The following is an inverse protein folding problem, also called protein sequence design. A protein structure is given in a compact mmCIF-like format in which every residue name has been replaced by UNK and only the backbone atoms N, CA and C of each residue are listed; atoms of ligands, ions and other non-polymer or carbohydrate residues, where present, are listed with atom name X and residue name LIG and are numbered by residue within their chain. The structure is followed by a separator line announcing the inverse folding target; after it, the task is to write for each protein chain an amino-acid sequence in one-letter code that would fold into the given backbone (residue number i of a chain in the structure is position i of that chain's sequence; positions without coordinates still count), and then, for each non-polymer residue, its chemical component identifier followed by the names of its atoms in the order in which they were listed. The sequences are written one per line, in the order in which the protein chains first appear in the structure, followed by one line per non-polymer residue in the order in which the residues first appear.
data_IF_528197623614
#
_entry.id   IF_528197623614
#
_cell.length_a   1.000
_cell.length_b   1.000
_cell.length_c   1.000
_cell.angle_alpha   90.00
_cell.angle_beta   90.00
_cell.angle_gamma   90.00
#
_symmetry.space_group_name_H-M   'P 1'
#
loop_
_entity.id
_entity.type
_entity.pdbx_description
1 polymer ?
#
# COMPACT_ATOMS: atom_id res chain seq x y z
N UNK A 1 13.26 -6.44 -28.07
CA UNK A 1 14.50 -6.58 -28.52
C UNK A 1 14.96 -7.01 -28.35
N UNK A 2 15.27 -7.90 -27.35
CA UNK A 2 15.87 -9.52 -27.44
C UNK A 2 15.67 -10.74 -28.40
N UNK A 3 14.32 -10.56 -28.52
CA UNK A 3 13.59 -11.43 -29.78
C UNK A 3 14.63 -11.28 -31.15
N UNK A 4 14.24 -9.67 -31.62
CA UNK A 4 14.67 -9.12 -32.96
C UNK A 4 16.05 -8.67 -32.62
N UNK A 5 16.74 -8.89 -32.12
CA UNK A 5 18.24 -9.54 -32.27
C UNK A 5 18.24 -10.80 -32.47
N UNK A 6 17.83 -11.84 -32.10
CA UNK A 6 18.12 -13.20 -32.35
C UNK A 6 17.64 -13.56 -34.01
N UNK A 7 16.56 -13.12 -34.25
CA UNK A 7 15.77 -13.64 -35.04
C UNK A 7 15.62 -12.37 -36.53
N UNK A 8 16.62 -11.30 -35.96
CA UNK A 8 15.67 -9.75 -36.91
C UNK A 8 14.91 -9.86 -37.40
N UNK A 9 13.29 -10.32 -36.62
CA UNK A 9 12.26 -10.06 -36.96
C UNK A 9 12.04 -8.90 -35.67
N UNK A 10 11.15 -7.85 -36.50
CA UNK A 10 9.95 -6.77 -35.30
C UNK A 10 9.30 -7.54 -35.25
N UNK A 11 7.88 -7.04 -34.04
CA UNK A 11 7.03 -7.56 -34.04
C UNK A 11 5.86 -6.24 -33.60
N UNK A 12 4.77 -5.95 -34.04
CA UNK A 12 3.98 -5.13 -33.11
C UNK A 12 3.27 -5.53 -31.93
N UNK A 13 3.53 -4.20 -31.07
CA UNK A 13 2.49 -4.49 -29.72
C UNK A 13 1.67 -3.60 -29.32
N UNK A 14 0.59 -3.88 -29.30
CA UNK A 14 -0.88 -3.71 -29.33
C UNK A 14 -0.92 -3.40 -27.60
N UNK A 15 -1.12 -2.22 -27.10
CA UNK A 15 -1.65 -1.47 -25.46
C UNK A 15 -2.56 -0.74 -25.39
N UNK A 16 -3.61 -1.70 -25.37
CA UNK A 16 -4.91 -0.87 -24.91
C UNK A 16 -5.18 -0.35 -23.73
N UNK A 17 -5.21 0.38 -23.43
CA UNK A 17 -5.97 1.49 -22.09
C UNK A 17 -6.98 0.49 -20.98
N UNK A 18 -8.04 0.16 -22.00
CA UNK A 18 -9.13 -0.80 -21.50
C UNK A 18 -8.43 -1.65 -20.82
N UNK A 19 -7.45 -2.77 -21.61
CA UNK A 19 -7.44 -3.80 -20.86
C UNK A 19 -6.00 -3.75 -20.34
N UNK A 20 -5.41 -2.59 -19.48
CA UNK A 20 -4.51 -2.43 -19.08
C UNK A 20 -5.25 -1.99 -17.40
N UNK A 21 -6.91 -1.56 -17.91
CA UNK A 21 -7.32 -1.04 -16.61
C UNK A 21 -7.94 -2.46 -15.98
N UNK A 22 -8.85 -3.66 -16.78
CA UNK A 22 -9.15 -4.56 -16.89
C UNK A 22 -8.03 -5.26 -15.89
N UNK A 23 -6.99 -5.65 -16.58
CA UNK A 23 -5.59 -6.05 -15.58
C UNK A 23 -5.11 -5.33 -13.89
N UNK A 24 -5.85 -4.36 -13.82
CA UNK A 24 -5.36 -3.85 -12.99
C UNK A 24 -6.47 -4.16 -11.76
N UNK A 25 -7.58 -4.91 -11.72
CA UNK A 25 -8.45 -5.54 -10.95
C UNK A 25 -8.15 -6.36 -10.10
N UNK A 26 -6.85 -7.17 -10.96
CA UNK A 26 -6.05 -8.27 -9.63
C UNK A 26 -7.38 -9.22 -8.74
N UNK A 27 -7.69 -8.93 -7.66
CA UNK A 27 -7.81 -9.21 -6.31
C UNK A 27 -9.40 -9.47 -6.62
N UNK A 28 -9.95 -8.24 -6.89
CA UNK A 28 -11.68 -7.94 -7.22
C UNK A 28 -11.80 -8.34 -8.54
N UNK A 29 -10.98 -8.74 -9.18
CA UNK A 29 -11.87 -9.14 -10.66
C UNK A 29 -11.18 -11.11 -10.44
N UNK A 30 -10.59 -11.53 -10.33
CA UNK A 30 -10.46 -12.79 -9.70
C UNK A 30 -11.75 -13.53 -8.63
N UNK A 31 -11.92 -12.58 -7.91
CA UNK A 31 -12.90 -12.50 -6.86
C UNK A 31 -13.97 -12.84 -7.33
N UNK A 32 -14.19 -11.86 -8.44
CA UNK A 32 -15.42 -12.27 -9.43
C UNK A 32 -15.54 -13.40 -10.19
N UNK A 33 -14.29 -13.18 -10.84
CA UNK A 33 -14.33 -14.72 -12.01
C UNK A 33 -14.60 -15.83 -11.59
N UNK A 34 -14.03 -16.16 -9.98
CA UNK A 34 -14.52 -17.51 -9.19
C UNK A 34 -15.47 -17.53 -8.65
N UNK A 35 -16.26 -16.25 -7.93
CA UNK A 35 -17.39 -16.72 -7.02
C UNK A 35 -18.79 -15.94 -7.99
N UNK A 36 -18.72 -15.55 -8.89
CA UNK A 36 -19.71 -14.36 -10.01
C UNK A 36 -20.40 -13.72 -8.99
N UNK A 37 -20.26 -13.33 -7.60
CA UNK A 37 -20.83 -12.34 -6.95
C UNK A 37 -19.96 -10.91 -6.98
N UNK A 38 -20.86 -9.82 -7.63
CA UNK A 38 -20.19 -8.67 -8.18
C UNK A 38 -19.95 -8.16 -6.42
N UNK A 39 -18.79 -7.51 -6.73
CA UNK A 39 -18.18 -6.92 -5.66
C UNK A 39 -19.23 -5.45 -5.35
N UNK A 40 -18.95 -5.20 -3.41
CA UNK A 40 -19.68 -4.20 -3.07
C UNK A 40 -18.26 -3.26 -2.84
N UNK A 41 -18.23 -1.38 -2.91
CA UNK A 41 -17.58 -0.74 -2.75
C UNK A 41 -17.20 -1.04 -1.43
N UNK A 42 -15.88 -1.35 -0.73
CA UNK A 42 -15.68 -1.55 0.35
C UNK A 42 -14.61 -0.28 1.33
N UNK A 43 -14.37 0.85 0.68
CA UNK A 43 -13.76 2.05 0.64
C UNK A 43 -12.26 1.72 0.52
N UNK A 44 -11.19 1.53 1.28
CA UNK A 44 -10.00 1.39 1.36
C UNK A 44 -9.64 -0.03 2.14
N UNK A 45 -10.47 -0.98 2.34
CA UNK A 45 -10.49 -2.32 3.10
C UNK A 45 -9.71 -3.25 1.75
N UNK A 46 -9.29 -4.21 1.89
CA UNK A 46 -8.76 -5.41 1.59
C UNK A 46 -9.91 -6.29 1.34
N UNK A 47 -10.33 -6.78 0.30
CA UNK A 47 -11.55 -7.67 0.20
C UNK A 47 -11.49 -8.90 0.93
N UNK A 48 -10.20 -9.44 1.49
CA UNK A 48 -9.81 -10.93 1.76
C UNK A 48 -8.75 -10.89 2.74
N UNK A 49 -8.69 -9.91 3.50
CA UNK A 49 -7.49 -9.93 4.04
C UNK A 49 -8.24 -8.82 5.30
N UNK A 50 -8.12 -8.85 6.59
CA UNK A 50 -8.58 -8.02 7.78
C UNK A 50 -7.40 -8.57 9.09
N UNK A 51 -7.09 -7.16 9.94
CA UNK A 51 -7.20 -5.55 9.27
C UNK A 51 -5.87 -5.60 8.24
N UNK A 52 -6.94 -4.92 7.14
CA UNK A 52 -5.98 -4.23 6.31
C UNK A 52 -6.62 -3.13 5.51
N UNK A 53 -6.12 -2.02 6.21
CA UNK A 53 -7.12 -0.47 5.80
C UNK A 53 -6.22 0.41 6.24
N UNK A 54 -6.54 1.51 5.72
CA UNK A 54 -6.58 3.07 6.35
C UNK A 54 -7.18 3.32 7.71
N UNK A 55 -6.25 3.27 9.00
CA UNK A 55 -6.67 3.94 10.39
C UNK A 55 -6.38 5.32 10.98
N UNK A 56 -6.94 5.70 11.38
CA UNK A 56 -6.71 7.11 12.16
C UNK A 56 -5.61 6.42 13.63
N UNK A 57 -4.62 7.35 13.39
CA UNK A 57 -3.62 7.73 14.70
C UNK A 57 -4.18 9.01 15.32
N UNK A 58 -3.17 9.40 16.65
CA UNK A 58 -3.47 10.42 17.06
C UNK A 58 -3.17 11.61 16.55
N UNK A 59 -2.41 12.12 15.06
CA UNK A 59 -1.87 12.73 14.71
C UNK A 59 -1.78 12.70 12.94
N UNK A 60 -2.79 11.52 12.52
CA UNK A 60 -3.21 11.34 11.57
C UNK A 60 -3.39 10.17 10.88
N UNK A 61 -3.00 9.57 10.08
CA UNK A 61 -3.79 8.45 9.25
C UNK A 61 -2.51 6.87 8.85
N UNK A 62 -2.61 5.92 9.51
CA UNK A 62 -1.98 4.92 8.93
C UNK A 62 -2.42 3.72 8.29
N UNK A 63 -1.46 3.44 7.44
CA UNK A 63 -2.43 1.89 6.79
C UNK A 63 -1.69 0.66 7.22
N UNK A 64 -2.31 -0.03 8.13
CA UNK A 64 -2.22 -1.18 8.69
C UNK A 64 -2.17 -2.21 7.68
N UNK A 65 -1.23 -3.31 7.23
CA UNK A 65 -1.63 -4.47 6.88
C UNK A 65 -1.07 -5.86 7.35
N UNK A 66 -2.30 -6.54 8.18
CA UNK A 66 -1.95 -7.43 8.73
C UNK A 66 -2.31 -8.68 7.69
N UNK A 67 -1.31 -9.23 7.44
CA UNK A 67 -1.45 -10.36 6.18
C UNK A 67 -1.53 -11.84 6.83
N UNK A 68 -1.09 -12.05 8.06
CA UNK A 68 -1.78 -13.61 8.64
C UNK A 68 -1.67 -13.45 10.62
N UNK A 69 -2.71 -14.67 10.75
CA UNK A 69 -2.74 -14.39 12.36
C UNK A 69 -1.60 -14.31 13.30
N UNK A 70 -0.13 -14.46 12.83
CA UNK A 70 0.91 -14.42 13.68
C UNK A 70 0.91 -12.82 13.86
N UNK A 71 1.01 -12.75 13.04
CA UNK A 71 0.70 -10.37 12.60
C UNK A 71 -0.18 -9.46 13.45
N UNK A 72 -1.60 -10.68 12.94
CA UNK A 72 -2.34 -9.87 14.21
C UNK A 72 -2.26 -10.18 15.43
N UNK A 73 -2.10 -11.10 15.68
CA UNK A 73 -1.30 -11.57 17.78
C UNK A 73 -0.36 -10.62 17.93
N UNK A 74 1.10 -10.43 17.17
CA UNK A 74 1.30 -9.47 17.46
C UNK A 74 0.84 -8.03 17.35
N UNK A 75 0.06 -7.57 16.29
CA UNK A 75 -0.32 -6.04 16.66
C UNK A 75 -1.33 -5.97 17.75
N UNK A 76 -2.22 -7.04 18.40
CA UNK A 76 -2.66 -6.65 19.20
C UNK A 76 -2.05 -6.59 20.48
N UNK A 77 -0.97 -6.85 20.35
CA UNK A 77 -0.48 -7.53 21.79
C UNK A 77 0.56 -5.92 21.88
N UNK A 78 0.83 -5.20 21.03
CA UNK A 78 0.96 -3.87 20.78
C UNK A 78 0.48 -2.96 20.83
N UNK A 79 -0.78 -2.97 20.37
CA UNK A 79 -2.07 -1.93 20.81
C UNK A 79 -2.41 -1.99 21.74
N UNK A 80 -2.16 -3.15 23.03
CA UNK A 80 -2.63 -3.40 24.31
C UNK A 80 -3.89 -3.57 24.12
N UNK A 81 -4.28 -4.39 23.57
CA UNK A 81 -5.35 -5.32 23.27
C UNK A 81 -5.71 -6.53 23.06
N UNK A 82 -4.53 -7.82 23.67
CA UNK A 82 -3.83 -8.87 23.21
C UNK A 82 -5.57 -9.99 23.73
N UNK A 83 -6.65 -9.48 24.21
CA UNK A 83 -7.98 -10.49 24.32
C UNK A 83 -8.19 -10.78 22.64
N UNK A 84 -8.08 -9.85 21.85
CA UNK A 84 -8.81 -9.48 20.41
C UNK A 84 -8.33 -10.67 19.93
N UNK A 85 -7.10 -11.04 20.17
CA UNK A 85 -6.57 -11.94 19.57
C UNK A 85 -6.76 -13.84 19.74
N UNK A 86 -7.37 -13.79 20.84
CA UNK A 86 -8.31 -14.82 21.48
C UNK A 86 -9.42 -14.76 21.22
N UNK A 87 -10.27 -13.81 20.62
CA UNK A 87 -11.60 -13.54 20.09
C UNK A 87 -11.85 -15.33 19.18
N UNK A 88 -13.21 -15.35 19.24
CA UNK A 88 -12.94 -16.50 18.42
C UNK A 88 -13.65 -15.78 16.78
N UNK A 89 -14.26 -14.51 16.97
CA UNK A 89 -14.84 -14.06 16.16
C UNK A 89 -13.75 -13.20 15.21
N UNK A 90 -12.27 -13.21 15.84
CA UNK A 90 -10.53 -12.72 15.11
C UNK A 90 -10.04 -13.37 15.33
N UNK A 91 -9.59 -14.66 15.88
CA UNK A 91 -8.38 -15.62 16.08
C UNK A 91 -7.95 -16.03 14.80
N UNK A 92 -8.63 -15.90 13.29
CA UNK A 92 -8.37 -16.25 12.04
C UNK A 92 -8.77 -15.48 11.28
N UNK A 93 -7.89 -15.16 9.93
CA UNK A 93 -8.41 -14.31 8.88
C UNK A 93 -9.61 -14.77 8.66
N UNK A 94 -10.00 -15.84 8.20
CA UNK A 94 -11.53 -15.92 7.90
C UNK A 94 -12.54 -15.30 8.82
N UNK A 95 -12.36 -16.05 9.97
CA UNK A 95 -13.07 -15.35 10.90
C UNK A 95 -13.05 -13.77 10.97
N UNK A 96 -11.87 -13.06 10.72
CA UNK A 96 -12.10 -11.63 10.48
C UNK A 96 -12.55 -11.19 9.27
N UNK A 97 -12.26 -11.54 8.29
CA UNK A 97 -13.25 -11.65 7.03
C UNK A 97 -14.62 -11.49 7.56
N UNK A 98 -15.49 -12.64 8.43
CA UNK A 98 -16.75 -13.08 8.57
C UNK A 98 -17.09 -11.82 9.65
N UNK A 99 -16.30 -11.35 10.66
CA UNK A 99 -16.86 -10.29 11.06
C UNK A 99 -15.94 -9.13 10.86
N UNK A 100 -15.97 -8.49 9.89
CA UNK A 100 -14.78 -7.10 9.34
C UNK A 100 -15.82 -6.17 10.32
N UNK A 101 -17.11 -6.10 10.02
CA UNK A 101 -17.81 -4.69 10.45
C UNK A 101 -17.61 -4.81 12.07
N UNK A 102 -17.41 -5.56 12.81
CA UNK A 102 -17.11 -5.64 14.15
C UNK A 102 -15.68 -4.90 14.39
N UNK A 103 -14.74 -6.09 13.73
CA UNK A 103 -13.01 -5.30 13.78
C UNK A 103 -12.95 -3.79 13.41
N UNK A 104 -13.58 -3.38 12.40
CA UNK A 104 -13.19 -2.02 12.21
C UNK A 104 -13.89 -1.26 13.40
N UNK A 105 -14.96 -1.42 13.67
CA UNK A 105 -15.57 -0.99 14.64
C UNK A 105 -14.47 -0.27 16.34
N UNK A 106 -13.89 -1.47 16.33
CA UNK A 106 -12.76 -1.56 17.54
C UNK A 106 -11.60 -0.61 16.80
N UNK A 107 -11.10 -0.99 16.10
CA UNK A 107 -9.52 -0.85 16.00
C UNK A 107 -9.34 0.62 15.47
N UNK A 108 -10.73 1.76 15.24
CA UNK A 108 -10.02 3.24 15.57
C UNK A 108 -9.74 3.75 16.81
N UNK A 109 -10.43 3.14 17.83
CA UNK A 109 -10.51 3.60 19.47
C UNK A 109 -9.03 2.79 19.98
N UNK A 110 -8.18 1.86 19.23
CA UNK A 110 -7.17 1.72 19.66
C UNK A 110 -5.92 2.34 19.06
N UNK A 111 -6.36 2.35 17.31
CA UNK A 111 -4.95 3.25 16.85
C UNK A 111 -4.77 4.51 17.25
N UNK A 112 -5.94 5.37 17.58
CA UNK A 112 -5.92 6.66 18.00
C UNK A 112 -5.17 6.95 19.36
N UNK A 113 -4.33 5.68 19.96
CA UNK A 113 -3.84 6.21 21.35
C UNK A 113 -2.02 6.59 20.99
N UNK A 114 -1.92 6.10 19.94
CA UNK A 114 -0.23 6.34 19.59
C UNK A 114 -0.32 7.02 18.19
N UNK A 115 1.33 7.59 17.97
CA UNK A 115 1.45 8.81 17.00
C UNK A 115 1.73 7.98 15.49
N UNK A 116 1.25 7.83 14.76
CA UNK A 116 2.08 7.45 13.15
C UNK A 116 3.57 7.05 13.07
N UNK A 117 4.27 7.36 13.79
CA UNK A 117 6.01 6.83 14.03
C UNK A 117 5.99 5.86 14.99
N UNK A 118 5.00 5.79 16.06
CA UNK A 118 5.25 4.58 16.98
C UNK A 118 4.79 3.87 16.66
N UNK A 119 3.76 3.54 15.75
CA UNK A 119 3.03 2.89 14.80
C UNK A 119 3.95 2.12 14.04
N UNK A 120 4.02 2.71 13.29
CA UNK A 120 5.15 2.50 11.98
C UNK A 120 6.78 1.86 12.90
N UNK A 121 7.53 2.72 13.56
CA UNK A 121 8.47 2.06 14.22
C UNK A 121 8.17 0.88 14.95
N UNK A 122 6.95 0.72 15.95
CA UNK A 122 6.99 -0.31 17.01
C UNK A 122 6.35 -1.74 15.70
N UNK A 123 5.57 -1.44 15.03
CA UNK A 123 4.95 -2.41 14.23
C UNK A 123 6.59 -3.04 13.52
N UNK A 124 6.97 -1.85 12.84
CA UNK A 124 7.85 -2.49 11.76
C UNK A 124 9.10 -3.40 13.03
N UNK A 125 9.53 -3.25 13.96
CA UNK A 125 9.89 -4.63 14.66
C UNK A 125 9.57 -5.38 15.23
N UNK A 126 8.58 -5.72 14.75
CA UNK A 126 7.56 -7.26 14.88
C UNK A 126 7.17 -7.52 13.54
N UNK A 127 7.84 -7.49 12.77
CA UNK A 127 7.50 -7.59 11.20
C UNK A 127 5.74 -7.58 11.08
N UNK A 128 4.95 -6.27 11.47
CA UNK A 128 3.81 -6.37 10.60
C UNK A 128 4.21 -5.27 9.89
N UNK A 129 3.51 -4.87 8.70
CA UNK A 129 3.55 -3.89 7.21
C UNK A 129 2.40 -2.72 8.19
N UNK A 130 3.15 -1.57 8.26
CA UNK A 130 2.99 0.03 8.63
C UNK A 130 3.49 1.16 7.96
N UNK A 131 2.22 1.86 7.28
CA UNK A 131 3.00 2.52 6.38
C UNK A 131 2.47 3.80 6.97
N UNK A 132 2.63 5.08 6.35
CA UNK A 132 1.89 6.56 6.97
C UNK A 132 0.95 7.08 5.62
N UNK A 133 0.29 7.42 5.73
CA UNK A 133 -0.61 8.26 4.54
C UNK A 133 0.14 9.72 4.54
N UNK A 134 0.90 9.95 3.37
CA UNK A 134 1.46 11.48 3.52
C UNK A 134 0.65 11.97 2.54
N UNK A 135 1.20 13.12 2.58
CA UNK A 135 0.40 14.60 1.70
C UNK A 135 1.42 14.39 0.76
N UNK A 136 1.70 14.87 -0.33
CA UNK A 136 2.48 15.02 -1.74
C UNK A 136 3.92 15.83 -1.12
N UNK A 137 4.09 17.08 -0.09
CA UNK A 137 5.14 17.68 0.49
C UNK A 137 5.90 16.34 1.03
N UNK A 138 4.95 15.29 2.09
CA UNK A 138 5.70 14.63 2.66
C UNK A 138 6.27 13.53 2.14
N UNK A 139 5.79 13.32 1.03
CA UNK A 139 6.59 12.23 0.24
C UNK A 139 7.72 12.37 -0.36
N UNK A 140 8.05 14.53 -1.21
CA UNK A 140 9.11 14.59 -1.18
C UNK A 140 10.36 15.17 -0.26
N UNK A 141 9.63 14.93 0.85
CA UNK A 141 10.81 15.03 1.99
C UNK A 141 10.81 13.78 2.69
N UNK A 142 10.58 12.33 2.40
CA UNK A 142 10.44 10.98 2.69
C UNK A 142 12.27 10.88 2.35
N UNK A 143 12.44 10.34 3.48
CA UNK A 143 14.79 9.97 3.28
C UNK A 143 14.27 8.87 2.03
N UNK A 144 13.33 8.09 1.49
CA UNK A 144 13.72 6.87 0.77
C UNK A 144 13.70 7.86 -0.71
N UNK A 145 12.64 8.55 -0.74
CA UNK A 145 12.29 9.01 -1.76
C UNK A 145 13.55 10.13 -2.28
N UNK A 146 13.99 10.60 -1.49
CA UNK A 146 15.26 11.86 -2.05
C UNK A 146 16.65 10.82 -2.07
N UNK A 147 16.96 9.81 -1.60
CA UNK A 147 17.66 8.65 -1.62
C UNK A 147 18.05 8.20 -3.29
N UNK A 148 16.20 8.06 -3.73
CA UNK A 148 16.27 7.63 -5.15
C UNK A 148 16.13 8.61 -5.93
N UNK A 149 16.45 10.30 -5.63
CA UNK A 149 16.49 11.58 -6.43
C UNK A 149 14.99 11.18 -7.29
N UNK A 150 14.01 10.92 -6.59
CA UNK A 150 12.68 11.04 -7.05
C UNK A 150 12.72 12.50 -7.51
N UNK A 151 12.86 13.62 -6.89
CA UNK A 151 13.01 15.33 -7.29
C UNK A 151 14.07 15.53 -8.15
N UNK A 152 14.09 15.84 -9.47
CA UNK A 152 15.03 16.39 -10.27
C UNK A 152 15.00 18.12 -10.51
N UNK A 153 16.04 18.60 -10.98
CA UNK A 153 16.47 20.04 -10.75
C UNK A 153 17.14 20.25 -12.13
N UNK A 154 16.45 20.84 -13.48
CA UNK A 154 16.84 20.79 -14.77
C UNK A 154 16.52 22.40 -15.20
N UNK A 155 17.51 22.43 -16.06
CA UNK A 155 17.12 24.05 -16.65
C UNK A 155 16.47 24.35 -18.07
N UNK A 156 15.77 25.33 -17.65
CA UNK A 156 14.51 25.78 -18.23
C UNK A 156 14.56 27.67 -18.34
N UNK A 157 14.27 27.15 -19.95
CA UNK A 157 14.58 28.75 -20.30
C UNK A 157 13.31 29.99 -20.03
N UNK A 158 12.61 29.38 -19.64
CA UNK A 158 11.38 30.09 -18.85
C UNK A 158 10.91 30.46 -17.83
N UNK A 159 11.74 29.83 -16.77
CA UNK A 159 11.76 29.54 -15.21
C UNK A 159 12.20 31.25 -15.36
N UNK A 160 11.65 31.51 -14.15
CA UNK A 160 12.68 32.92 -13.55
C UNK A 160 13.56 32.71 -12.58
N UNK A 161 14.20 31.60 -12.11
CA UNK A 161 15.38 31.20 -11.40
C UNK A 161 16.38 30.46 -12.73
N UNK A 162 15.63 30.02 -13.96
CA UNK A 162 16.67 29.33 -14.64
C UNK A 162 16.11 27.92 -15.03
N UNK A 163 15.85 27.65 -13.52
CA UNK A 163 15.11 25.98 -13.24
C UNK A 163 13.96 25.36 -13.30
N UNK A 164 13.72 24.32 -13.10
CA UNK A 164 12.58 23.78 -13.11
C UNK A 164 12.49 22.41 -11.99
N UNK A 165 11.48 22.18 -11.09
CA UNK A 165 11.68 20.78 -10.25
C UNK A 165 10.85 20.06 -11.11
N UNK A 166 10.82 18.84 -11.06
CA UNK A 166 10.66 17.93 -11.68
C UNK A 166 10.74 16.35 -11.20
N UNK A 167 9.41 15.64 -11.50
CA UNK A 167 9.68 14.28 -10.69
C UNK A 167 10.39 13.51 -11.86
N UNK A 168 11.53 12.80 -10.88
CA UNK A 168 12.47 11.84 -11.79
C UNK A 168 12.12 10.44 -11.91
N UNK A 169 12.27 10.11 -13.03
CA UNK A 169 12.57 8.71 -14.04
C UNK A 169 12.60 7.41 -12.87
N UNK A 170 11.35 6.45 -12.06
CA UNK A 170 11.34 5.29 -11.24
C UNK A 170 12.83 4.12 -11.83
N UNK A 171 12.67 3.94 -12.83
CA UNK A 171 13.60 3.78 -13.20
C UNK A 171 15.00 3.54 -13.30
N UNK A 172 15.46 2.87 -12.65
CA UNK A 172 17.28 3.69 -12.62
C UNK A 172 18.33 2.62 -13.22
N UNK A 173 19.14 2.44 -13.79
CA UNK A 173 19.91 1.87 -14.95
C UNK A 173 21.38 1.88 -14.41
N UNK A 174 22.23 1.06 -14.16
CA UNK A 174 23.64 0.78 -13.53
C UNK A 174 24.50 1.00 -14.69
N UNK A 175 24.19 1.16 -15.75
CA UNK A 175 25.31 1.22 -17.28
C UNK A 175 24.97 2.45 -18.15
N UNK A 176 23.64 3.08 -18.00
CA UNK A 176 23.14 4.20 -18.30
C UNK A 176 22.30 5.15 -17.81
N UNK A 177 23.07 5.81 -17.27
CA UNK A 177 21.65 6.61 -15.89
C UNK A 177 21.04 7.75 -16.68
#
# INVERSE_FOLDING_TARGET
LHHREKTNEGQYIDLSLLDSQVAWLVNVGLNYLTSKQVPQRVGNEHPNIVPYNVLPSSDGFIILAVGNDAQFRKFCEFAGAPELAQDERFVTNESRVKNRRAMYRLLPDLTRNKAQSEWIDGLATLGVPCSPVNNVDQVFADPQVQHRQMQIRMPHPLSADGMVDLIGNPIKYSGTP
#
